data_IF_980516928882
#
_entry.id   IF_980516928882
#
_cell.length_a   1.000
_cell.length_b   1.000
_cell.length_c   1.000
_cell.angle_alpha   90.00
_cell.angle_beta   90.00
_cell.angle_gamma   90.00
#
_symmetry.space_group_name_H-M   'P 1'
#
loop_
_entity.id
_entity.type
_entity.pdbx_description
1 polymer ?
#
# COMPACT_ATOMS: atom_id res chain seq x y z
N UNK A 1 19.65 27.95 -7.95
CA UNK A 1 19.18 27.40 -9.13
C UNK A 1 18.32 26.39 -8.84
N UNK A 2 16.83 26.69 -9.19
CA UNK A 2 15.18 26.13 -9.01
C UNK A 2 15.78 25.43 -10.46
N UNK A 3 15.52 24.30 -10.88
CA UNK A 3 14.62 23.85 -11.84
C UNK A 3 13.83 23.44 -11.71
N UNK A 4 12.94 23.94 -12.39
CA UNK A 4 11.47 23.64 -12.41
C UNK A 4 10.93 22.64 -13.58
N UNK A 5 10.79 21.50 -13.07
CA UNK A 5 10.42 20.20 -13.67
C UNK A 5 9.03 20.63 -14.32
N UNK A 6 9.64 20.83 -15.49
CA UNK A 6 7.91 21.11 -16.42
C UNK A 6 7.75 19.57 -16.49
N UNK A 7 6.57 19.66 -16.43
CA UNK A 7 5.20 17.93 -16.46
C UNK A 7 4.90 17.64 -17.79
N UNK A 8 5.63 17.17 -18.50
CA UNK A 8 5.19 16.61 -20.26
C UNK A 8 4.34 15.25 -19.52
N UNK A 9 2.91 15.77 -20.07
CA UNK A 9 1.62 15.22 -20.31
C UNK A 9 1.83 13.54 -20.83
N UNK A 10 1.99 12.17 -20.30
CA UNK A 10 1.98 11.06 -20.94
C UNK A 10 0.35 11.10 -20.76
N UNK A 11 -0.74 11.98 -21.36
CA UNK A 11 -2.45 11.56 -21.47
C UNK A 11 -3.00 9.99 -22.15
N UNK A 12 -1.83 9.40 -21.95
CA UNK A 12 -2.01 7.96 -22.50
C UNK A 12 -1.66 7.11 -21.47
N UNK A 13 -2.88 6.41 -20.64
CA UNK A 13 -3.46 5.13 -19.96
C UNK A 13 -4.48 5.49 -18.75
N UNK A 14 -5.48 5.99 -19.86
CA UNK A 14 -6.64 5.91 -19.34
C UNK A 14 -7.44 5.19 -18.18
N UNK A 15 -7.75 5.67 -17.35
CA UNK A 15 -8.64 5.33 -16.29
C UNK A 15 -9.94 4.17 -16.77
N UNK A 16 -9.94 2.98 -16.27
CA UNK A 16 -11.49 2.70 -16.16
C UNK A 16 -11.84 2.34 -14.49
N UNK A 17 -12.27 2.89 -13.80
CA UNK A 17 -12.62 2.98 -12.53
C UNK A 17 -14.22 2.21 -12.67
N UNK A 18 -14.69 0.54 -12.71
CA UNK A 18 -16.13 0.49 -12.50
C UNK A 18 -15.91 -0.06 -11.16
N UNK A 19 -16.45 0.78 -9.56
CA UNK A 19 -16.70 0.36 -8.97
C UNK A 19 -18.25 -0.24 -8.58
N UNK A 20 -18.55 -1.16 -8.37
CA UNK A 20 -20.09 -1.72 -7.94
C UNK A 20 -20.06 -1.34 -6.56
N UNK A 21 -20.59 -0.43 -5.90
CA UNK A 21 -21.26 -0.13 -4.85
C UNK A 21 -22.68 -0.69 -4.97
N UNK A 22 -23.28 -0.95 -3.59
CA UNK A 22 -24.49 -1.55 -3.47
C UNK A 22 -25.00 -0.17 -2.86
N UNK A 23 -26.31 0.06 -3.63
CA UNK A 23 -27.28 1.24 -3.34
C UNK A 23 -27.57 0.95 -2.02
N UNK A 24 -27.29 2.26 -1.32
CA UNK A 24 -28.42 2.85 0.06
C UNK A 24 -27.83 3.95 0.59
N UNK A 25 -28.97 4.66 0.66
CA UNK A 25 -29.72 5.92 1.52
C UNK A 25 -28.71 6.99 1.20
N UNK A 26 -29.34 7.80 0.06
CA UNK A 26 -28.98 9.42 0.12
C UNK A 26 -29.52 10.17 1.80
N UNK A 27 -29.17 10.79 2.25
CA UNK A 27 -29.44 11.98 3.34
C UNK A 27 -28.37 13.48 2.96
N UNK A 28 -28.81 13.91 2.15
CA UNK A 28 -27.90 15.35 2.31
C UNK A 28 -28.48 15.90 3.01
N UNK A 29 -27.94 16.91 4.26
CA UNK A 29 -28.21 17.79 5.03
C UNK A 29 -26.76 19.16 4.63
N UNK A 30 -27.15 20.47 4.02
CA UNK A 30 -26.29 21.46 3.40
C UNK A 30 -25.54 21.75 4.55
N UNK A 31 -24.26 22.09 4.75
CA UNK A 31 -23.09 22.77 5.22
C UNK A 31 -22.72 23.75 4.71
N UNK A 32 -22.93 25.12 4.63
CA UNK A 32 -22.18 26.17 4.59
C UNK A 32 -20.52 26.14 5.21
N UNK A 33 -20.05 26.64 3.69
CA UNK A 33 -18.10 26.14 3.78
C UNK A 33 -17.98 27.30 3.87
N UNK A 34 -17.44 27.96 5.26
CA UNK A 34 -16.64 29.01 4.88
C UNK A 34 -15.59 29.09 4.20
N UNK A 35 -15.09 29.56 3.66
CA UNK A 35 -13.58 29.24 2.98
C UNK A 35 -12.40 29.97 4.07
N UNK A 36 -11.77 28.81 4.86
CA UNK A 36 -10.85 29.13 5.41
C UNK A 36 -9.56 29.05 4.56
N UNK A 37 -9.06 30.24 4.54
CA UNK A 37 -7.60 30.38 3.62
C UNK A 37 -6.35 29.14 4.17
N UNK A 38 -5.78 28.46 4.21
CA UNK A 38 -4.53 27.53 4.89
C UNK A 38 -3.76 28.82 4.62
N UNK A 39 -3.14 28.95 6.14
CA UNK A 39 -2.11 29.72 6.01
C UNK A 39 -0.64 28.73 5.60
N UNK A 40 0.07 29.26 4.87
CA UNK A 40 1.13 28.95 3.83
C UNK A 40 2.27 28.12 4.76
N UNK A 41 2.22 29.07 6.14
CA UNK A 41 3.53 28.67 7.23
C UNK A 41 3.15 27.18 8.03
N UNK A 42 2.17 26.91 8.50
CA UNK A 42 1.55 25.61 9.25
C UNK A 42 1.72 24.11 8.00
N UNK A 43 1.86 24.17 6.84
CA UNK A 43 1.87 22.98 6.17
C UNK A 43 3.06 22.31 5.59
N UNK A 44 4.62 22.98 6.13
CA UNK A 44 5.60 22.52 5.57
C UNK A 44 6.04 21.69 6.94
N UNK A 45 5.71 22.05 8.28
CA UNK A 45 5.84 21.66 9.91
C UNK A 45 5.72 20.37 10.15
N UNK A 46 4.06 20.44 9.94
CA UNK A 46 3.35 19.41 10.01
C UNK A 46 3.95 18.25 9.17
N UNK A 47 4.11 18.48 7.95
CA UNK A 47 4.39 17.28 7.07
C UNK A 47 6.13 16.61 7.29
N UNK A 48 6.84 17.28 8.15
CA UNK A 48 8.31 16.82 8.70
C UNK A 48 7.97 16.07 10.16
N UNK A 49 6.95 16.26 10.88
CA UNK A 49 6.38 15.95 11.94
C UNK A 49 5.77 14.20 11.44
N UNK A 50 4.86 14.57 10.22
CA UNK A 50 4.04 13.11 9.76
C UNK A 50 5.15 12.19 9.54
N UNK A 51 6.02 12.78 8.95
CA UNK A 51 7.12 11.80 8.17
C UNK A 51 7.97 10.74 9.88
N UNK A 52 8.41 11.80 10.50
CA UNK A 52 8.76 11.11 11.77
C UNK A 52 8.01 10.57 12.76
N UNK A 53 6.35 10.83 12.46
CA UNK A 53 5.02 10.02 13.35
C UNK A 53 5.52 8.68 12.67
N UNK A 54 4.82 8.30 11.35
CA UNK A 54 5.40 7.23 10.38
C UNK A 54 6.54 6.37 10.57
N UNK A 55 7.79 6.85 10.38
CA UNK A 55 9.14 6.46 10.86
C UNK A 55 9.22 5.85 12.06
N UNK A 56 8.68 6.73 13.54
CA UNK A 56 8.66 5.67 14.83
C UNK A 56 8.16 5.02 14.88
N UNK A 57 6.65 4.68 14.65
CA UNK A 57 5.51 3.74 14.37
C UNK A 57 5.97 2.62 13.83
N UNK A 58 6.92 3.05 12.52
CA UNK A 58 7.22 1.51 12.07
C UNK A 58 8.58 1.26 13.20
N UNK A 59 9.66 1.94 13.44
CA UNK A 59 10.50 1.60 14.35
C UNK A 59 9.75 0.53 15.06
N UNK A 60 8.87 0.85 15.92
CA UNK A 60 8.22 0.01 17.44
C UNK A 60 8.19 -1.18 16.71
N UNK A 61 7.63 -1.04 15.62
CA UNK A 61 6.91 -2.98 15.14
C UNK A 61 8.30 -3.50 14.53
N UNK A 62 9.60 -2.66 14.18
CA UNK A 62 10.44 -3.51 13.55
C UNK A 62 11.35 -4.10 14.60
N UNK A 63 11.41 -3.45 15.74
CA UNK A 63 11.88 -3.38 17.13
C UNK A 63 10.97 -5.05 17.69
N UNK A 64 9.60 -4.55 17.89
CA UNK A 64 8.61 -6.11 18.41
C UNK A 64 8.83 -6.91 17.62
N UNK A 65 9.30 -6.97 15.56
CA UNK A 65 9.52 -8.53 14.97
C UNK A 65 10.74 -8.86 15.19
N UNK A 66 11.71 -8.22 16.10
CA UNK A 66 13.58 -8.33 15.89
C UNK A 66 13.47 -9.19 14.40
N UNK A 67 13.21 -8.63 13.40
CA UNK A 67 13.58 -9.32 11.87
C UNK A 67 14.62 -8.38 11.22
N UNK A 68 15.88 -9.24 11.01
CA UNK A 68 16.75 -8.71 10.00
C UNK A 68 16.47 -7.76 8.78
N UNK A 69 15.74 -8.39 8.09
CA UNK A 69 15.12 -7.76 6.77
C UNK A 69 14.05 -7.02 6.52
N UNK A 70 13.34 -6.44 8.09
CA UNK A 70 12.59 -5.36 8.28
C UNK A 70 13.63 -4.41 9.27
N UNK A 71 14.89 -4.63 9.68
CA UNK A 71 15.01 -3.60 10.40
C UNK A 71 16.20 -3.35 8.84
N UNK A 72 16.58 -3.54 8.08
CA UNK A 72 17.67 -3.43 6.63
C UNK A 72 16.57 -2.38 6.33
N UNK A 73 15.42 -2.68 5.60
CA UNK A 73 14.67 -1.87 5.15
C UNK A 73 14.21 -0.46 5.90
N UNK A 74 14.26 -0.65 6.86
CA UNK A 74 13.75 0.31 7.91
C UNK A 74 14.90 1.69 8.06
N UNK A 75 16.20 0.47 8.66
CA UNK A 75 17.27 1.59 8.22
C UNK A 75 17.60 2.43 6.91
N UNK A 76 17.30 1.97 5.89
CA UNK A 76 16.73 2.07 4.35
C UNK A 76 16.37 3.59 4.67
N UNK A 77 15.09 3.59 5.31
CA UNK A 77 14.06 4.56 5.05
C UNK A 77 14.19 5.37 5.71
N UNK A 78 15.00 5.45 7.44
CA UNK A 78 15.22 5.92 8.61
C UNK A 78 16.41 7.36 8.12
N UNK A 79 17.60 6.46 6.85
CA UNK A 79 18.42 7.75 6.76
C UNK A 79 17.84 7.74 5.03
N UNK A 80 17.15 7.35 4.58
CA UNK A 80 17.29 7.81 3.12
C UNK A 80 15.99 8.89 2.83
N UNK A 81 14.80 8.86 3.62
CA UNK A 81 13.58 9.18 3.42
C UNK A 81 13.71 10.63 3.63
N UNK A 82 13.10 11.61 2.87
CA UNK A 82 13.08 13.35 3.10
C UNK A 82 11.41 13.35 3.00
N UNK A 83 11.16 14.47 3.76
CA UNK A 83 9.59 14.98 3.38
C UNK A 83 9.91 15.91 2.30
N UNK A 84 8.29 15.76 1.78
CA UNK A 84 8.22 16.58 0.36
C UNK A 84 6.78 16.97 0.88
N UNK A 85 6.45 18.08 0.25
CA UNK A 85 5.08 18.79 0.20
C UNK A 85 4.86 18.46 -1.13
N UNK A 86 3.23 18.29 -1.25
CA UNK A 86 2.55 18.67 -2.73
C UNK A 86 2.77 19.90 -3.16
N UNK A 87 2.46 20.33 -4.81
CA UNK A 87 2.26 21.31 -5.30
C UNK A 87 1.65 21.32 -6.18
N UNK A 88 0.88 22.36 -7.00
CA UNK A 88 -0.08 21.99 -8.46
C UNK A 88 1.22 21.92 -9.43
N UNK A 89 1.01 20.49 -9.90
CA UNK A 89 1.99 19.56 -11.03
C UNK A 89 3.18 19.32 -10.28
N UNK A 90 3.82 18.91 -9.03
CA UNK A 90 4.45 18.03 -8.53
C UNK A 90 4.94 18.40 -7.24
N UNK A 91 5.97 18.00 -6.54
CA UNK A 91 6.62 17.90 -5.55
C UNK A 91 7.64 19.07 -5.07
N UNK A 92 7.35 20.13 -3.87
CA UNK A 92 8.74 20.84 -3.44
C UNK A 92 9.32 19.89 -2.13
N UNK A 93 10.82 19.54 -2.26
CA UNK A 93 11.50 19.26 -1.11
C UNK A 93 11.46 19.77 0.01
N UNK A 94 11.26 19.69 1.19
CA UNK A 94 10.98 20.17 2.57
C UNK A 94 12.53 19.78 3.19
N UNK A 95 13.34 19.10 3.48
CA UNK A 95 14.33 18.60 3.52
C UNK A 95 15.26 18.36 2.59
N UNK A 96 16.67 18.40 2.96
CA UNK A 96 18.27 18.14 2.25
C UNK A 96 18.12 17.12 2.44
N UNK A 97 18.34 16.24 0.77
CA UNK A 97 19.25 15.10 0.87
C UNK A 97 20.21 14.74 1.22
N UNK A 98 20.35 13.52 2.42
CA UNK A 98 21.93 13.53 2.87
C UNK A 98 22.69 12.22 2.36
N UNK A 99 22.11 11.74 1.38
CA UNK A 99 22.45 10.22 0.70
C UNK A 99 21.46 10.29 -0.70
N UNK A 100 23.10 9.80 -1.34
CA UNK A 100 22.04 9.35 -2.76
C UNK A 100 21.48 8.31 -3.15
N UNK A 101 21.12 7.44 -2.41
CA UNK A 101 19.97 6.52 -1.92
C UNK A 101 18.71 7.45 -1.69
N UNK A 102 18.48 8.37 -1.62
CA UNK A 102 17.09 9.01 -1.50
C UNK A 102 15.87 8.67 -1.93
N UNK A 103 14.77 8.85 -1.36
CA UNK A 103 13.50 8.64 -1.40
C UNK A 103 12.31 9.72 -0.65
N UNK A 104 11.79 10.44 -1.56
CA UNK A 104 10.77 11.68 -1.13
C UNK A 104 9.62 10.50 -0.13
N UNK A 105 8.72 11.01 0.77
CA UNK A 105 7.64 10.92 1.41
C UNK A 105 6.82 12.08 1.04
N UNK A 106 5.48 11.93 0.70
CA UNK A 106 4.47 13.45 0.73
C UNK A 106 3.16 12.45 1.68
N UNK A 107 3.18 12.74 2.75
CA UNK A 107 2.02 12.93 3.80
C UNK A 107 0.73 13.91 3.07
N UNK A 108 -0.40 13.11 2.12
CA UNK A 108 -1.37 13.80 1.91
C UNK A 108 -2.53 14.61 3.12
N UNK A 109 -2.70 15.47 3.13
CA UNK A 109 -3.58 16.17 4.25
C UNK A 109 -4.64 16.08 3.79
N UNK A 110 -5.79 16.86 4.66
CA UNK A 110 -7.21 17.01 4.08
C UNK A 110 -6.94 18.42 2.90
N UNK A 111 -6.45 19.25 3.06
CA UNK A 111 -6.06 19.98 2.59
C UNK A 111 -5.75 20.37 0.98
N UNK A 112 -5.14 19.03 1.10
CA UNK A 112 -4.50 18.84 -0.59
C UNK A 112 -5.10 18.08 -1.00
N UNK A 113 -6.75 17.55 -1.09
CA UNK A 113 -7.74 17.16 -1.80
C UNK A 113 -7.79 17.95 -3.32
N UNK A 114 -7.88 19.19 -3.34
CA UNK A 114 -8.20 20.12 -4.23
C UNK A 114 -6.70 20.50 -5.27
N UNK A 115 -5.56 19.90 -4.94
CA UNK A 115 -4.66 20.12 -5.52
C UNK A 115 -4.88 19.72 -6.94
N UNK A 116 -4.43 20.08 -8.30
CA UNK A 116 -4.31 20.11 -9.29
C UNK A 116 -3.39 18.53 -9.43
N UNK A 117 -3.62 17.70 -10.23
CA UNK A 117 -3.09 16.46 -10.40
C UNK A 117 -2.76 15.11 -9.05
N UNK A 118 -3.59 15.71 -7.88
CA UNK A 118 -3.45 15.16 -6.70
C UNK A 118 -4.88 14.59 -6.54
N UNK A 119 -5.98 14.81 -6.81
CA UNK A 119 -6.67 14.45 -6.39
C UNK A 119 -6.82 12.83 -7.06
N UNK A 120 -6.38 11.92 -8.36
CA UNK A 120 -6.46 10.59 -8.66
C UNK A 120 -5.99 9.80 -7.23
N UNK A 121 -4.95 10.48 -6.67
CA UNK A 121 -4.38 9.70 -5.92
C UNK A 121 -4.97 9.66 -4.61
N UNK A 122 -5.45 10.97 -4.04
CA UNK A 122 -6.24 11.25 -3.53
C UNK A 122 -7.64 10.74 -3.13
N UNK A 123 -8.08 9.99 -4.38
CA UNK A 123 -9.14 9.32 -4.39
C UNK A 123 -9.48 7.53 -4.84
N UNK A 124 -7.66 7.15 -5.39
CA UNK A 124 -7.25 6.02 -5.17
C UNK A 124 -7.67 5.14 -3.92
N UNK A 125 -8.24 3.68 -4.03
CA UNK A 125 -8.63 2.94 -3.16
C UNK A 125 -7.34 2.42 -2.03
N UNK A 126 -6.14 3.11 -2.23
CA UNK A 126 -4.61 2.85 -1.67
C UNK A 126 -4.65 3.48 -0.04
N UNK A 127 -3.98 2.80 0.71
CA UNK A 127 -3.96 3.95 1.75
C UNK A 127 -2.12 4.91 1.22
N UNK A 128 -1.15 3.86 0.86
CA UNK A 128 0.18 4.65 0.17
C UNK A 128 0.21 4.14 -1.07
N UNK A 129 1.40 4.80 -1.48
CA UNK A 129 2.01 3.74 -3.04
C UNK A 129 3.31 4.40 -3.67
N UNK A 130 4.26 4.12 -3.72
CA UNK A 130 5.42 3.93 -4.03
C UNK A 130 5.49 4.44 -5.55
N UNK A 131 5.69 5.52 -5.85
CA UNK A 131 5.96 6.02 -7.44
C UNK A 131 7.51 5.89 -7.80
N UNK A 132 7.79 4.73 -8.81
CA UNK A 132 8.95 4.63 -9.10
C UNK A 132 9.98 5.87 -9.73
N UNK A 133 8.93 6.62 -10.95
CA UNK A 133 9.42 7.36 -11.26
C UNK A 133 9.73 8.68 -10.93
N UNK A 134 9.32 8.85 -9.54
CA UNK A 134 9.64 9.96 -8.89
C UNK A 134 10.57 9.89 -7.74
N UNK A 135 11.07 8.49 -7.45
CA UNK A 135 11.56 7.76 -5.99
C UNK A 135 10.55 8.12 -4.98
N UNK A 136 8.95 8.17 -5.02
CA UNK A 136 7.99 8.65 -4.20
C UNK A 136 7.27 7.80 -3.28
N UNK A 137 7.18 7.94 -1.90
CA UNK A 137 6.50 7.54 -1.54
C UNK A 137 5.14 8.32 -1.00
N UNK A 138 4.10 8.06 -1.49
CA UNK A 138 2.66 8.95 -1.04
C UNK A 138 2.16 8.40 0.13
N UNK A 139 1.66 9.15 0.91
CA UNK A 139 0.38 8.18 2.60
C UNK A 139 0.06 9.20 2.60
N UNK A 140 -1.46 8.59 2.33
CA UNK A 140 -2.66 9.31 3.17
C UNK A 140 -3.06 9.99 4.05
N UNK A 141 -2.54 10.54 4.95
CA UNK A 141 -2.86 10.63 6.20
C UNK A 141 -3.41 11.40 6.71
N UNK A 142 -4.21 11.76 5.86
CA UNK A 142 -5.98 12.28 5.73
C UNK A 142 -6.94 11.26 5.95
N UNK A 143 -6.58 10.13 6.42
CA UNK A 143 -7.48 8.77 5.97
C UNK A 143 -6.83 7.54 7.65
N UNK A 144 -7.77 8.07 9.09
CA UNK A 144 -7.47 7.35 9.64
C UNK A 144 -7.05 5.72 9.83
N UNK A 145 -5.59 5.75 10.65
CA UNK A 145 -4.97 4.51 9.81
C UNK A 145 -5.23 4.08 11.56
N UNK A 146 -5.10 3.06 11.89
CA UNK A 146 -3.77 2.75 12.98
C UNK A 146 -2.11 2.47 13.24
N UNK A 147 -1.86 2.83 14.21
CA UNK A 147 -0.49 2.43 14.64
C UNK A 147 0.64 1.51 13.99
N UNK A 148 -0.22 0.34 14.45
CA UNK A 148 0.31 -0.93 13.62
C UNK A 148 0.00 -1.20 11.63
N UNK A 149 -1.16 -0.47 11.37
CA UNK A 149 -1.52 -0.11 9.82
C UNK A 149 -0.40 0.12 9.27
N UNK A 150 -0.15 1.63 9.87
CA UNK A 150 0.99 2.52 9.26
C UNK A 150 2.19 1.96 9.34
N UNK A 151 2.86 1.48 10.29
CA UNK A 151 4.10 0.73 9.83
C UNK A 151 4.32 -0.60 8.96
N UNK A 152 2.95 -1.28 9.03
CA UNK A 152 3.05 -2.82 7.88
C UNK A 152 2.74 -1.75 6.32
N UNK A 153 2.17 -0.99 5.92
CA UNK A 153 1.67 -0.20 4.82
C UNK A 153 3.28 0.28 4.72
N UNK A 154 4.09 1.21 5.57
CA UNK A 154 4.94 1.98 5.31
C UNK A 154 6.39 0.50 4.95
N UNK A 155 6.45 -0.11 5.90
CA UNK A 155 7.55 -1.07 5.43
C UNK A 155 6.74 -1.54 3.74
N UNK A 156 5.38 -1.94 3.42
CA UNK A 156 5.64 -2.70 2.56
C UNK A 156 6.20 -1.80 0.96
N UNK A 157 5.73 -0.62 0.97
CA UNK A 157 6.16 0.71 0.05
C UNK A 157 7.81 0.88 0.05
N UNK A 158 8.05 1.08 1.62
CA UNK A 158 9.36 0.91 1.56
C UNK A 158 10.23 -0.27 1.33
N UNK A 159 9.51 -1.43 0.88
CA UNK A 159 10.63 -2.71 -0.09
C UNK A 159 9.96 -2.35 -1.55
N UNK A 160 9.26 -1.71 -1.76
CA UNK A 160 9.29 -1.28 -3.00
C UNK A 160 10.59 -0.26 -3.64
N UNK A 161 10.42 0.86 -2.62
CA UNK A 161 11.42 1.53 -2.68
C UNK A 161 12.61 1.59 -2.66
N UNK A 162 12.78 0.53 -1.41
CA UNK A 162 14.09 -0.08 -1.49
C UNK A 162 14.93 -1.19 -2.77
N UNK A 163 14.22 -2.06 -3.40
CA UNK A 163 14.58 -2.51 -4.38
C UNK A 163 14.58 -1.35 -5.51
N UNK A 164 13.89 -0.81 -5.92
CA UNK A 164 14.06 0.13 -6.72
C UNK A 164 15.09 0.86 -6.71
N UNK A 165 15.09 1.86 -5.50
CA UNK A 165 17.26 2.17 -5.78
C UNK A 165 18.06 1.10 -5.31
N UNK A 166 17.92 0.03 -5.00
CA UNK A 166 18.87 -1.36 -5.40
C UNK A 166 19.27 -1.78 -7.05
N UNK A 167 18.16 -2.08 -7.56
CA UNK A 167 17.97 -1.99 -9.15
C UNK A 167 17.07 -0.85 -9.73
N UNK A 168 17.12 0.43 -10.26
CA UNK A 168 16.32 1.04 -10.85
C UNK A 168 15.77 0.90 -12.36
N UNK A 169 14.72 1.25 -12.69
CA UNK A 169 13.96 0.71 -13.33
C UNK A 169 12.84 2.07 -13.92
N UNK A 170 12.83 2.41 -15.53
CA UNK A 170 12.04 3.43 -15.94
C UNK A 170 10.61 2.96 -16.01
N UNK A 171 10.31 1.74 -16.45
CA UNK A 171 9.26 1.33 -16.75
C UNK A 171 9.66 -0.01 -16.55
N UNK A 172 8.74 -0.71 -15.90
CA UNK A 172 8.47 -1.90 -15.39
C UNK A 172 7.55 -2.81 -16.47
N UNK A 173 7.71 -4.14 -16.68
CA UNK A 173 6.75 -4.64 -17.53
C UNK A 173 5.80 -5.63 -16.42
N UNK A 174 4.15 -5.78 -17.01
CA UNK A 174 3.56 -6.35 -15.83
C UNK A 174 3.98 -7.46 -15.25
N UNK A 175 4.90 -8.72 -15.93
CA UNK A 175 5.42 -9.69 -15.06
C UNK A 175 6.30 -9.31 -14.33
N UNK A 176 7.10 -8.12 -14.51
CA UNK A 176 8.40 -7.87 -13.60
C UNK A 176 7.51 -7.04 -12.59
N UNK A 177 6.98 -6.23 -12.91
CA UNK A 177 6.43 -5.83 -11.79
C UNK A 177 5.47 -7.16 -10.61
N UNK A 178 4.64 -7.87 -11.01
CA UNK A 178 3.91 -8.81 -10.74
C UNK A 178 4.52 -9.71 -9.93
N UNK A 179 5.86 -9.77 -10.38
CA UNK A 179 7.01 -10.71 -9.25
C UNK A 179 7.91 -9.79 -8.33
N UNK A 180 8.02 -8.65 -8.68
CA UNK A 180 8.32 -7.79 -7.31
C UNK A 180 7.29 -7.56 -6.68
N UNK A 181 5.87 -7.30 -6.73
CA UNK A 181 4.61 -7.82 -5.79
C UNK A 181 4.83 -8.94 -5.24
N UNK A 182 5.07 -10.11 -5.24
CA UNK A 182 4.89 -11.38 -4.84
C UNK A 182 6.36 -11.26 -3.78
N UNK A 183 7.58 -10.76 -4.04
CA UNK A 183 8.74 -10.52 -2.79
C UNK A 183 7.86 -8.99 -1.97
N UNK A 184 7.15 -8.46 -2.33
CA UNK A 184 6.80 -7.41 -1.43
C UNK A 184 6.01 -7.27 -0.33
N UNK A 185 4.86 -8.72 -0.91
CA UNK A 185 3.75 -9.33 -0.55
C UNK A 185 4.26 -10.59 0.76
N UNK A 186 5.29 -11.30 0.38
CA UNK A 186 6.17 -12.06 1.06
C UNK A 186 6.36 -11.54 2.32
N UNK A 187 7.14 -10.06 1.79
CA UNK A 187 7.88 -9.71 3.46
C UNK A 187 6.64 -9.22 4.27
N UNK A 188 5.75 -8.92 3.71
CA UNK A 188 4.63 -7.79 4.56
C UNK A 188 4.13 -9.60 4.82
N UNK A 189 3.82 -10.65 4.34
CA UNK A 189 3.34 -11.91 5.62
C UNK A 189 3.87 -12.02 6.28
N UNK A 190 5.67 -12.24 6.39
CA UNK A 190 6.31 -12.33 7.31
C UNK A 190 6.18 -11.38 8.62
N UNK A 191 6.00 -10.36 8.03
CA UNK A 191 5.90 -8.90 8.89
C UNK A 191 4.24 -9.26 10.02
N UNK A 192 3.57 -9.77 8.81
CA UNK A 192 2.17 -9.82 9.84
C UNK A 192 2.19 -11.28 10.54
N UNK A 193 2.81 -11.94 9.75
CA UNK A 193 3.11 -13.49 10.93
C UNK A 193 3.97 -13.15 12.28
N UNK A 194 5.03 -12.63 11.96
CA UNK A 194 5.84 -12.51 13.16
C UNK A 194 5.06 -11.16 14.52
N UNK A 195 4.25 -10.29 13.91
CA UNK A 195 3.22 -9.83 14.70
C UNK A 195 2.51 -10.34 15.20
N UNK A 196 1.79 -11.73 14.77
CA UNK A 196 0.58 -11.86 15.62
C UNK A 196 0.80 -13.09 15.85
N UNK A 197 2.07 -13.85 15.42
CA UNK A 197 2.43 -15.45 15.99
C UNK A 197 1.41 -16.32 15.60
N UNK A 198 1.10 -17.40 16.75
CA UNK A 198 -0.10 -18.37 16.44
C UNK A 198 -1.67 -18.01 16.65
N UNK A 199 -1.92 -16.55 17.03
CA UNK A 199 -3.31 -16.08 16.62
C UNK A 199 -3.86 -15.51 15.46
N UNK A 200 -2.78 -15.47 14.44
CA UNK A 200 -2.72 -15.07 13.52
C UNK A 200 -2.39 -16.40 12.44
N UNK A 201 -1.51 -16.87 12.59
CA UNK A 201 -2.09 -18.10 11.94
C UNK A 201 -3.27 -18.97 12.32
N UNK A 202 -3.96 -19.04 13.06
CA UNK A 202 -4.91 -19.66 13.37
C UNK A 202 -6.20 -19.11 12.68
N UNK A 203 -5.60 -17.42 12.34
CA UNK A 203 -6.60 -16.70 10.95
C UNK A 203 -6.18 -17.63 9.63
N UNK A 204 -5.33 -17.70 9.52
CA UNK A 204 -4.78 -18.04 8.03
C UNK A 204 -4.91 -19.50 7.84
N UNK A 205 -4.62 -20.47 8.62
CA UNK A 205 -5.51 -21.92 8.90
C UNK A 205 -6.31 -22.06 8.01
N UNK A 206 -7.55 -21.11 9.18
CA UNK A 206 -9.22 -21.13 8.65
C UNK A 206 -9.40 -20.48 7.32
N UNK A 207 -8.99 -19.62 6.93
CA UNK A 207 -8.68 -19.15 5.41
C UNK A 207 -7.88 -19.89 4.54
N UNK A 208 -7.01 -20.74 4.60
CA UNK A 208 -6.31 -21.48 3.91
C UNK A 208 -7.54 -23.18 3.30
N UNK A 209 -8.43 -23.16 4.41
CA UNK A 209 -8.76 -24.52 4.82
C UNK A 209 -10.45 -23.88 3.87
N UNK A 210 -10.70 -22.87 3.72
CA UNK A 210 -11.90 -22.28 3.24
C UNK A 210 -11.53 -22.16 2.01
N UNK A 211 -10.35 -21.53 1.20
CA UNK A 211 -10.12 -21.79 0.28
C UNK A 211 -10.12 -23.25 -0.66
N UNK A 212 -9.22 -24.07 -0.46
CA UNK A 212 -9.10 -25.33 -0.78
C UNK A 212 -10.36 -26.13 -0.77
N UNK A 213 -11.57 -25.56 0.12
CA UNK A 213 -13.36 -26.25 0.34
C UNK A 213 -13.67 -25.40 -1.25
N UNK A 214 -13.24 -24.57 -1.29
CA UNK A 214 -13.63 -23.85 -2.58
C UNK A 214 -13.17 -24.18 -3.85
N UNK A 215 -12.02 -24.26 -4.03
CA UNK A 215 -11.58 -25.04 -5.32
C UNK A 215 -11.89 -26.19 -6.03
N UNK A 216 -12.33 -27.21 -3.96
CA UNK A 216 -12.96 -28.40 -4.37
C UNK A 216 -14.12 -28.42 -4.63
N UNK A 217 -14.80 -27.94 -4.03
CA UNK A 217 -16.70 -27.41 -4.74
C UNK A 217 -16.22 -27.52 -6.36
N UNK A 218 -15.58 -26.19 -6.64
CA UNK A 218 -15.99 -25.75 -7.89
C UNK A 218 -15.86 -26.59 -9.08
N UNK A 219 -14.18 -27.70 -8.68
CA UNK A 219 -13.52 -28.45 -9.70
C UNK A 219 -12.93 -27.73 -10.62
N UNK A 220 -12.87 -26.29 -10.24
CA UNK A 220 -11.58 -25.41 -11.12
C UNK A 220 -10.43 -25.73 -10.93
N UNK A 221 -9.27 -25.45 -11.92
CA UNK A 221 -7.61 -25.51 -11.96
C UNK A 221 -7.96 -24.71 -11.16
N UNK A 222 -6.15 -25.24 -9.53
CA UNK A 222 -5.36 -24.31 -9.01
C UNK A 222 -5.24 -23.39 -9.87
N UNK A 223 -5.72 -21.38 -9.54
CA UNK A 223 -4.90 -20.52 -10.86
C UNK A 223 -6.15 -20.02 -11.33
N UNK A 224 -7.28 -20.42 -11.59
CA UNK A 224 -8.24 -20.29 -12.57
C UNK A 224 -9.10 -19.33 -11.79
N UNK A 225 -9.49 -19.38 -10.97
CA UNK A 225 -10.36 -18.43 -10.50
C UNK A 225 -9.52 -18.36 -8.81
N UNK A 226 -10.09 -17.06 -8.04
CA UNK A 226 -9.87 -16.34 -6.94
C UNK A 226 -10.72 -16.46 -5.81
N UNK A 227 -10.91 -17.19 -4.98
CA UNK A 227 -11.91 -16.65 -3.73
C UNK A 227 -11.78 -16.04 -3.01
N UNK A 228 -12.38 -14.64 -3.00
CA UNK A 228 -12.65 -13.63 -2.34
C UNK A 228 -13.03 -13.92 -1.36
N UNK A 229 -12.97 -13.58 0.04
CA UNK A 229 -13.61 -13.24 1.33
C UNK A 229 -13.90 -11.96 1.82
N UNK A 230 -15.05 -11.18 1.50
CA UNK A 230 -15.74 -10.15 1.89
C UNK A 230 -15.74 -10.12 3.19
N UNK A 231 -15.66 -11.08 4.04
CA UNK A 231 -15.50 -10.63 5.73
C UNK A 231 -14.49 -10.70 6.33
N UNK A 232 -14.35 -9.42 6.76
CA UNK A 232 -13.39 -9.08 7.85
C UNK A 232 -12.98 -10.43 9.34
N UNK A 233 -12.27 -11.00 9.56
CA UNK A 233 -12.10 -12.01 10.82
C UNK A 233 -12.17 -10.83 12.13
N UNK A 234 -12.85 -10.96 13.23
CA UNK A 234 -12.52 -9.84 14.28
C UNK A 234 -11.66 -10.59 15.37
N UNK A 235 -10.87 -11.23 14.81
CA UNK A 235 -9.67 -11.96 15.41
C UNK A 235 -8.25 -10.94 15.13
N UNK A 236 -8.62 -10.23 13.91
CA UNK A 236 -7.40 -9.55 13.19
C UNK A 236 -7.38 -8.27 14.11
N UNK A 237 -8.63 -7.75 14.50
CA UNK A 237 -8.29 -6.32 15.54
C UNK A 237 -7.89 -6.90 17.10
N UNK A 238 -7.89 -8.05 17.44
CA UNK A 238 -7.30 -8.16 18.50
C UNK A 238 -6.06 -8.60 18.55
N UNK A 239 -5.06 -8.74 17.31
CA UNK A 239 -3.61 -8.38 17.11
C UNK A 239 -3.28 -7.07 16.59
N UNK A 240 -3.84 -6.62 16.05
CA UNK A 240 -3.18 -5.51 15.26
C UNK A 240 -3.89 -4.07 15.19
N UNK A 241 -5.07 -3.94 16.74
CA UNK A 241 -5.31 -3.29 16.81
C UNK A 241 -7.11 -2.93 15.99
N UNK A 242 -7.92 -2.81 16.54
CA UNK A 242 -9.04 -1.85 15.88
C UNK A 242 -9.03 -1.24 14.67
N UNK A 243 -9.37 -1.47 13.21
CA UNK A 243 -9.10 -0.49 12.19
C UNK A 243 -9.92 0.59 12.38
N UNK A 244 -8.93 1.98 12.07
CA UNK A 244 -9.73 2.75 11.89
C UNK A 244 -10.37 3.57 11.11
N UNK A 245 -10.51 2.75 10.11
CA UNK A 245 -11.34 2.78 8.51
C UNK A 245 -11.51 2.01 7.92
N UNK A 246 -12.49 2.01 7.09
CA UNK A 246 -13.04 0.86 5.80
C UNK A 246 -11.72 0.59 5.19
N UNK A 247 -10.64 1.48 4.94
CA UNK A 247 -9.58 1.23 3.75
C UNK A 247 -8.97 0.20 4.75
N UNK A 248 -8.53 1.00 5.92
CA UNK A 248 -7.65 0.05 7.03
C UNK A 248 -8.16 -1.30 6.81
N UNK A 249 -9.57 -1.68 7.09
CA UNK A 249 -10.46 -2.99 7.16
C UNK A 249 -10.00 -3.78 6.02
N UNK A 250 -10.12 -3.23 4.52
CA UNK A 250 -10.36 -3.51 3.28
C UNK A 250 -8.88 -3.77 3.39
N UNK A 251 -7.82 -3.12 3.65
CA UNK A 251 -6.29 -3.75 3.62
C UNK A 251 -6.03 -4.62 4.42
N UNK A 252 -5.85 -4.91 5.86
CA UNK A 252 -5.84 -6.03 6.35
C UNK A 252 -6.45 -7.06 6.12
N UNK A 253 -7.47 -7.24 5.55
CA UNK A 253 -8.29 -8.07 4.71
C UNK A 253 -7.81 -8.56 3.71
N UNK A 254 -7.50 -7.97 2.93
CA UNK A 254 -6.69 -8.37 1.82
C UNK A 254 -5.76 -9.21 1.87
N UNK A 255 -4.37 -8.29 2.50
CA UNK A 255 -3.21 -9.09 3.40
C UNK A 255 -3.27 -10.28 3.55
N UNK A 256 -4.38 -10.54 4.84
CA UNK A 256 -4.63 -12.22 4.99
C UNK A 256 -4.88 -13.24 4.08
N UNK A 257 -5.83 -12.70 3.08
CA UNK A 257 -6.76 -13.10 1.86
C UNK A 257 -4.82 -13.39 0.64
N UNK A 258 -4.14 -12.64 0.59
CA UNK A 258 -3.20 -12.86 -0.23
C UNK A 258 -2.06 -13.49 0.16
N UNK A 259 -1.90 -13.69 1.67
CA UNK A 259 -1.34 -14.55 2.20
C UNK A 259 -1.98 -16.25 1.94
N UNK A 260 -3.06 -16.52 2.64
CA UNK A 260 -3.78 -17.48 2.47
C UNK A 260 -3.44 -17.77 1.26
N UNK A 261 -3.58 -17.63 -0.12
CA UNK A 261 -3.58 -17.94 -1.55
C UNK A 261 -2.19 -18.91 -1.36
N UNK A 262 -0.70 -17.74 -1.06
CA UNK A 262 0.16 -17.92 -1.18
C UNK A 262 0.46 -19.62 -0.48
N UNK A 263 0.20 -19.56 0.65
CA UNK A 263 0.04 -20.84 1.45
C UNK A 263 -0.54 -21.80 0.53
N UNK A 264 -1.70 -21.59 0.26
CA UNK A 264 -2.60 -22.68 -0.49
C UNK A 264 -1.72 -23.05 -1.65
N UNK A 265 -1.04 -22.25 -2.60
CA UNK A 265 -1.09 -22.45 -3.86
C UNK A 265 0.66 -23.57 -3.63
N UNK A 266 1.72 -22.97 -2.40
CA UNK A 266 2.81 -23.97 -1.46
C UNK A 266 2.54 -25.17 -1.22
N UNK A 267 1.22 -25.25 -1.15
CA UNK A 267 1.26 -26.75 -0.54
C UNK A 267 0.31 -27.66 -1.54
N UNK A 268 -0.18 -27.37 -2.44
CA UNK A 268 -1.11 -27.86 -3.81
C UNK A 268 -0.67 -27.83 -4.87
N UNK A 269 -0.06 -26.74 -4.89
CA UNK A 269 0.83 -26.61 -6.40
C UNK A 269 2.46 -27.50 -6.81
N UNK A 270 2.43 -28.31 -7.41
CA UNK A 270 3.54 -29.16 -7.70
C UNK A 270 4.85 -28.07 -8.68
N UNK A 271 4.34 -27.10 -9.45
CA UNK A 271 4.90 -26.45 -10.41
C UNK A 271 5.61 -25.12 -9.90
N UNK A 272 6.07 -24.52 -10.93
CA UNK A 272 6.07 -23.07 -10.98
C UNK A 272 5.63 -21.92 -9.84
N UNK A 273 5.53 -22.34 -8.45
CA UNK A 273 4.55 -21.19 -7.08
C UNK A 273 4.58 -20.19 -7.05
N UNK A 274 6.09 -19.78 -7.53
CA UNK A 274 6.36 -18.45 -7.78
C UNK A 274 5.64 -17.59 -9.08
N UNK A 275 6.26 -18.39 -10.14
CA UNK A 275 5.07 -17.98 -11.21
C UNK A 275 3.68 -18.06 -11.43
N UNK A 276 3.03 -18.93 -10.31
CA UNK A 276 1.87 -19.15 -9.86
C UNK A 276 1.30 -17.87 -9.26
N UNK A 277 1.90 -17.38 -8.20
CA UNK A 277 1.71 -16.22 -7.35
C UNK A 277 1.65 -15.43 -7.89
N UNK A 278 2.52 -14.81 -8.89
CA UNK A 278 2.73 -13.58 -9.72
C UNK A 278 1.75 -13.63 -10.88
N UNK A 279 1.03 -14.37 -11.62
CA UNK A 279 0.34 -14.87 -12.16
C UNK A 279 -1.33 -14.43 -11.30
N UNK A 280 -1.32 -14.79 -10.50
CA UNK A 280 -2.72 -14.46 -8.99
C UNK A 280 -2.68 -13.02 -8.99
N UNK A 281 -1.41 -12.46 -8.60
CA UNK A 281 -1.24 -10.92 -8.76
C UNK A 281 -1.44 -10.23 -9.53
N UNK A 282 -1.25 -10.86 -10.99
CA UNK A 282 -1.69 -10.25 -12.20
C UNK A 282 -2.42 -10.23 -12.76
N UNK A 283 -3.90 -11.09 -12.05
CA UNK A 283 -5.50 -11.07 -12.43
C UNK A 283 -5.83 -10.07 -11.02
N UNK A 284 -5.81 -9.84 -10.06
CA UNK A 284 -5.89 -9.26 -9.24
C UNK A 284 -5.93 -7.58 -9.77
N UNK A 285 -4.21 -7.43 -10.00
CA UNK A 285 -3.90 -5.90 -10.24
C UNK A 285 -4.75 -5.58 -11.97
N UNK A 286 -4.91 -6.46 -12.85
CA UNK A 286 -5.53 -6.32 -13.84
C UNK A 286 -7.49 -5.92 -13.58
N UNK A 287 -7.70 -6.81 -13.04
CA UNK A 287 -9.68 -7.35 -12.52
C UNK A 287 -9.72 -5.85 -11.63
N UNK A 288 -8.90 -5.03 -10.70
CA UNK A 288 -8.74 -4.21 -10.39
C UNK A 288 -8.06 -2.55 -11.07
N UNK A 289 -8.21 -2.56 -12.16
CA UNK A 289 -7.74 -1.32 -12.82
C UNK A 289 -6.29 -0.91 -12.83
N UNK A 290 -5.47 -1.56 -11.42
CA UNK A 290 -4.10 -0.89 -11.49
C UNK A 290 -3.33 -1.58 -12.63
N UNK A 291 -3.03 -2.06 -13.34
CA UNK A 291 -2.56 -2.87 -14.42
C UNK A 291 -3.40 -2.81 -15.53
N UNK A 292 -3.19 -2.13 -16.95
CA UNK A 292 -4.54 -2.02 -17.95
C UNK A 292 -4.57 -3.19 -18.45
N UNK A 293 -5.91 -3.60 -18.89
CA UNK A 293 -6.62 -4.89 -19.44
C UNK A 293 -5.95 -5.47 -20.09
N UNK A 294 -5.48 -6.59 -21.11
CA UNK A 294 -4.46 -6.69 -22.12
C UNK A 294 -6.14 -6.81 -23.71
#
# INVERSE_FOLDING_TARGET
MCKKWEFFWVAALGMWLFVFFCSGCNDRSDEKNAVMKPSKEYSGKSRIEKKLEWLKLTADVVRKINCKEADEIFQFLEHGMVAASPIAGGITFLEATKTKNWIAIVPLLNADKNLENWNSISEMPAVAHFIPKLKLIVVRDNIPYSSVGKAIVLLHEGYHAYLFVKNPYIEQDKNEFCREEVKVHAFQNKVMFLLGGKKYQDILDREVVRISNEVKKSGKKIGSSYSYNPNYDPGMARIFGEPQSQIEKFFMRTSVWIHANFIFFEKNFKGDVENLKASFLCTIYEDNGILPVR
#
